data_IF_139490069853
#
_entry.id   IF_139490069853
#
_cell.length_a   1.000
_cell.length_b   1.000
_cell.length_c   1.000
_cell.angle_alpha   90.00
_cell.angle_beta   90.00
_cell.angle_gamma   90.00
#
_symmetry.space_group_name_H-M   'P 1'
#
loop_
_entity.id
_entity.type
_entity.pdbx_description
1 polymer ?
#
# COMPACT_ATOMS: atom_id res chain seq x y z
N UNK A 1 13.24 5.73 -7.49
CA UNK A 1 12.14 6.28 -6.79
C UNK A 1 11.62 7.21 -7.59
N UNK A 2 10.32 6.70 -8.13
CA UNK A 2 8.95 7.45 -9.03
C UNK A 2 8.68 8.12 -7.97
N UNK A 3 8.54 9.25 -8.62
CA UNK A 3 7.40 10.66 -8.10
C UNK A 3 7.17 11.79 -8.95
N UNK A 4 5.99 11.08 -9.51
CA UNK A 4 5.71 12.00 -11.11
C UNK A 4 5.06 13.08 -11.24
N UNK A 5 4.58 13.37 -10.01
CA UNK A 5 3.38 14.47 -9.45
C UNK A 5 4.20 15.60 -8.41
N UNK A 6 3.92 16.73 -8.74
CA UNK A 6 4.43 18.16 -8.01
C UNK A 6 4.07 17.76 -6.76
N UNK A 7 2.78 16.91 -5.95
CA UNK A 7 2.52 17.47 -4.84
C UNK A 7 1.23 15.97 -4.96
N UNK A 8 1.35 15.45 -3.82
CA UNK A 8 0.03 13.61 -3.83
C UNK A 8 0.50 12.49 -4.31
N UNK A 9 1.69 12.21 -4.48
CA UNK A 9 2.52 11.06 -5.13
C UNK A 9 1.87 9.86 -3.74
N UNK A 10 1.88 10.14 -2.08
CA UNK A 10 1.77 9.54 -1.47
C UNK A 10 0.51 8.73 -1.65
N UNK A 11 -0.49 9.81 -1.75
CA UNK A 11 -2.01 9.63 -2.14
C UNK A 11 -2.27 8.47 -3.19
N UNK A 12 -1.78 9.18 -4.51
CA UNK A 12 -1.52 8.52 -5.39
C UNK A 12 -0.95 7.07 -5.58
N UNK A 13 -0.47 6.99 -4.94
CA UNK A 13 0.25 5.61 -4.82
C UNK A 13 -0.71 4.79 -4.52
N UNK A 14 -1.31 5.41 -3.09
CA UNK A 14 -2.33 4.64 -2.64
C UNK A 14 -3.36 3.83 -3.12
N UNK A 15 -3.75 5.02 -3.88
CA UNK A 15 -5.01 4.79 -4.43
C UNK A 15 -4.35 3.67 -5.53
N UNK A 16 -3.53 3.78 -6.49
CA UNK A 16 -2.96 3.13 -7.40
C UNK A 16 -3.27 1.39 -6.94
N UNK A 17 -2.33 0.95 -5.49
CA UNK A 17 -2.44 -0.05 -5.28
C UNK A 17 -3.64 -0.39 -4.30
N UNK A 18 -4.70 0.28 -3.82
CA UNK A 18 -5.90 -0.11 -4.08
C UNK A 18 -6.94 -0.61 -5.48
N UNK A 19 -6.74 -0.06 -6.41
CA UNK A 19 -7.23 -0.43 -7.45
C UNK A 19 -6.68 -1.67 -7.77
N UNK A 20 -5.55 -1.95 -7.68
CA UNK A 20 -4.39 -3.30 -8.23
C UNK A 20 -5.21 -4.23 -7.20
N UNK A 21 -5.29 -4.05 -6.54
CA UNK A 21 -5.36 -4.87 -4.77
C UNK A 21 -7.25 -5.46 -5.19
N UNK A 22 -8.06 -4.73 -5.20
CA UNK A 22 -9.26 -5.13 -6.33
C UNK A 22 -9.58 -5.45 -7.21
N UNK A 23 -8.86 -5.20 -8.39
CA UNK A 23 -8.34 -6.07 -9.98
C UNK A 23 -8.31 -7.23 -9.32
N UNK A 24 -7.30 -7.65 -8.66
CA UNK A 24 -6.78 -8.78 -8.14
C UNK A 24 -7.61 -9.74 -6.92
N UNK A 25 -8.69 -9.26 -6.98
CA UNK A 25 -10.31 -9.73 -6.37
C UNK A 25 -9.83 -10.07 -4.75
N UNK A 26 -8.97 -9.47 -4.23
CA UNK A 26 -8.73 -9.69 -2.60
C UNK A 26 -9.34 -7.94 -2.14
N UNK A 27 -10.20 -8.29 -1.15
CA UNK A 27 -10.66 -7.49 -0.27
C UNK A 27 -9.52 -6.58 0.60
N UNK A 28 -9.43 -4.93 0.70
CA UNK A 28 -8.48 -4.21 1.01
C UNK A 28 -9.06 -3.47 2.58
N UNK A 29 -8.72 -3.19 3.61
CA UNK A 29 -8.80 -1.90 4.72
C UNK A 29 -7.92 -1.52 4.99
N UNK A 30 -7.88 -0.02 4.81
CA UNK A 30 -6.36 1.02 5.28
C UNK A 30 -7.21 1.52 6.36
N UNK A 31 -7.89 0.98 7.38
CA UNK A 31 -8.73 1.43 8.45
C UNK A 31 -7.26 1.15 10.04
N UNK A 32 -6.82 0.14 9.63
CA UNK A 32 -5.65 -0.03 10.74
C UNK A 32 -4.03 0.44 10.15
N UNK A 33 -4.26 1.37 9.00
CA UNK A 33 -3.17 1.95 8.62
C UNK A 33 -3.30 4.03 9.14
N UNK A 34 -1.91 4.10 9.86
CA UNK A 34 -2.45 5.53 10.00
C UNK A 34 -1.26 6.79 9.22
N UNK A 35 -1.95 7.65 8.74
CA UNK A 35 -1.08 8.40 7.39
C UNK A 35 0.35 8.45 7.73
N UNK A 36 1.27 8.51 9.50
CA UNK A 36 2.61 8.28 9.47
C UNK A 36 3.64 7.03 9.37
N UNK A 37 2.67 5.49 9.48
CA UNK A 37 3.06 4.73 9.11
C UNK A 37 3.11 4.37 7.37
N UNK A 38 2.21 4.88 6.59
CA UNK A 38 2.39 4.76 5.42
C UNK A 38 3.21 5.98 5.12
N UNK A 39 4.00 6.68 5.42
CA UNK A 39 4.75 7.71 5.14
C UNK A 39 6.17 7.07 5.09
N UNK A 40 6.15 6.65 6.53
CA UNK A 40 7.23 5.94 6.79
C UNK A 40 8.23 4.50 5.88
N UNK A 41 7.00 4.01 5.93
CA UNK A 41 6.79 2.61 4.95
C UNK A 41 7.20 3.29 3.76
N UNK A 42 7.02 4.66 2.73
CA UNK A 42 7.13 4.82 1.73
C UNK A 42 8.65 5.44 1.88
N UNK A 43 9.36 6.13 2.92
CA UNK A 43 10.51 6.38 3.19
C UNK A 43 11.77 5.48 3.11
N UNK A 44 11.07 4.17 3.68
CA UNK A 44 12.17 2.78 4.02
C UNK A 44 12.10 2.11 2.74
N UNK A 45 11.12 2.51 1.87
CA UNK A 45 11.06 1.94 0.70
C UNK A 45 12.01 2.44 -0.72
N UNK A 46 12.41 3.73 -0.28
CA UNK A 46 13.61 4.53 -1.29
C UNK A 46 14.91 3.94 -0.79
N UNK A 47 15.30 3.40 -0.04
CA UNK A 47 16.37 2.95 0.67
C UNK A 47 15.90 1.33 0.43
N UNK A 48 15.31 0.68 -0.54
CA UNK A 48 15.11 -0.83 -0.63
C UNK A 48 14.44 -1.45 0.62
N UNK A 49 14.40 -0.68 1.33
CA UNK A 49 13.68 -1.59 2.93
C UNK A 49 12.21 -1.71 2.12
N UNK A 50 11.91 -2.84 2.26
CA UNK A 50 10.22 -3.00 1.66
C UNK A 50 9.68 -3.66 3.20
N UNK A 51 10.42 -4.36 3.85
CA UNK A 51 9.73 -5.08 4.72
C UNK A 51 8.78 -4.18 5.71
N UNK A 52 8.31 -2.78 5.94
CA UNK A 52 7.40 -1.92 6.42
C UNK A 52 6.49 -1.81 5.52
N UNK A 53 6.41 -1.76 4.51
CA UNK A 53 5.93 -1.95 2.98
C UNK A 53 5.05 -3.44 3.04
N UNK A 54 5.31 -4.31 3.03
CA UNK A 54 4.89 -5.54 3.41
C UNK A 54 4.24 -5.26 4.52
N UNK A 55 4.58 -5.10 5.76
CA UNK A 55 3.98 -5.28 7.35
C UNK A 55 2.23 -4.98 6.79
N UNK A 56 2.60 -3.35 6.21
CA UNK A 56 1.17 -2.82 6.08
C UNK A 56 -0.16 -3.78 5.05
N UNK A 57 0.61 -4.00 3.95
CA UNK A 57 -0.26 -5.01 2.96
C UNK A 57 -0.62 -5.95 3.77
N UNK A 58 -0.19 -6.66 4.49
CA UNK A 58 -0.54 -7.91 5.39
C UNK A 58 -1.38 -7.59 6.49
N UNK A 59 -1.41 -6.52 6.79
CA UNK A 59 -2.78 -6.35 8.01
C UNK A 59 -3.74 -5.46 7.02
N UNK A 60 -3.73 -5.45 5.65
CA UNK A 60 -4.55 -4.59 5.13
C UNK A 60 -5.68 -5.61 4.14
N UNK A 61 -4.78 -6.75 3.58
CA UNK A 61 -5.23 -7.00 2.34
C UNK A 61 -5.60 -8.55 2.66
N UNK A 62 -7.25 -8.29 3.28
CA UNK A 62 -7.75 -9.92 3.28
C UNK A 62 -7.14 -11.29 2.78
N UNK A 63 -8.05 -12.13 2.65
CA UNK A 63 -8.66 -13.28 1.90
C UNK A 63 -9.03 -13.38 0.56
N UNK A 64 -8.61 -13.60 -0.73
CA UNK A 64 -9.23 -13.45 -1.77
C UNK A 64 -10.48 -14.49 -1.57
N UNK A 65 -11.61 -14.14 -2.05
CA UNK A 65 -13.21 -14.64 -2.00
C UNK A 65 -13.14 -16.47 -2.26
N UNK A 66 -12.16 -16.68 -3.44
CA UNK A 66 -12.07 -18.21 -3.74
C UNK A 66 -10.73 -18.17 -3.85
N UNK A 67 -10.09 -18.70 -2.91
CA UNK A 67 -8.86 -19.62 -2.73
C UNK A 67 -9.34 -20.62 -2.66
N UNK A 68 -9.53 -21.97 -4.09
CA UNK A 68 -9.39 -22.92 -4.05
C UNK A 68 -7.74 -23.74 -4.34
#
# INVERSE_FOLDING_TARGET
>A
MLHPFREGNGRAQRLLFEQLVIAAEYPIDWRPISPDEWVHANISAVACNYAPLADIFDRCIGQAPFSA
#
